data_IF_233311277594
#
_entry.id   IF_233311277594
#
_cell.length_a   1.000
_cell.length_b   1.000
_cell.length_c   1.000
_cell.angle_alpha   90.00
_cell.angle_beta   90.00
_cell.angle_gamma   90.00
#
_symmetry.space_group_name_H-M   'P 1'
#
loop_
_entity.id
_entity.type
_entity.pdbx_description
1 polymer ?
#
# COMPACT_ATOMS: atom_id res chain seq x y z
N UNK A 1 38.86 5.55 -10.61
CA UNK A 1 38.17 4.52 -10.67
C UNK A 1 36.88 4.01 -11.08
N UNK A 2 36.77 3.28 -12.21
CA UNK A 2 35.80 2.85 -12.41
C UNK A 2 35.11 1.87 -12.00
N UNK A 3 34.11 2.22 -10.91
CA UNK A 3 32.61 0.91 -11.19
C UNK A 3 32.34 0.00 -11.85
N UNK A 4 32.51 -1.26 -11.67
CA UNK A 4 32.14 -1.98 -12.87
C UNK A 4 30.66 -2.19 -12.89
N UNK A 5 30.17 -1.80 -14.47
CA UNK A 5 28.57 -1.94 -14.41
C UNK A 5 28.28 -3.31 -13.86
N UNK A 6 26.89 -3.38 -12.99
CA UNK A 6 26.46 -4.69 -12.61
C UNK A 6 26.07 -5.83 -13.03
N UNK A 7 26.24 -6.94 -13.69
CA UNK A 7 26.22 -7.98 -14.51
C UNK A 7 24.55 -8.03 -14.43
N UNK A 8 24.29 -8.42 -15.83
CA UNK A 8 22.42 -8.27 -16.58
C UNK A 8 22.43 -9.85 -15.91
N UNK A 9 21.31 -9.79 -14.62
CA UNK A 9 20.50 -11.28 -14.28
C UNK A 9 20.48 -11.31 -13.11
N UNK A 10 21.18 -11.05 -12.12
CA UNK A 10 21.06 -11.00 -10.80
C UNK A 10 20.22 -10.12 -10.06
N UNK A 11 19.30 -10.78 -9.08
CA UNK A 11 18.46 -9.57 -8.45
C UNK A 11 19.14 -8.83 -7.45
N UNK A 12 19.80 -7.48 -7.24
CA UNK A 12 20.30 -6.80 -6.10
C UNK A 12 19.92 -7.52 -4.82
N UNK A 13 21.03 -7.75 -3.51
CA UNK A 13 20.11 -8.01 -2.61
C UNK A 13 19.29 -6.92 -2.21
N UNK A 14 19.65 -5.39 -2.28
CA UNK A 14 19.09 -4.21 -1.95
C UNK A 14 17.28 -4.08 -2.68
N UNK A 15 17.29 -5.24 -3.04
CA UNK A 15 16.21 -5.13 -3.69
C UNK A 15 14.78 -5.53 -2.79
N UNK A 16 15.21 -6.32 -1.66
CA UNK A 16 14.70 -6.55 -0.72
C UNK A 16 13.87 -5.57 0.40
N UNK A 17 14.78 -4.21 -0.07
CA UNK A 17 13.94 -3.03 0.14
C UNK A 17 12.59 -2.27 -0.10
N UNK A 18 12.39 -3.14 -1.28
CA UNK A 18 10.98 -2.88 -1.76
C UNK A 18 10.07 -4.20 -1.73
N UNK A 19 10.68 -5.19 -1.69
CA UNK A 19 9.86 -6.55 -2.38
C UNK A 19 9.11 -6.91 -0.90
N UNK A 20 9.99 -6.99 -0.03
CA UNK A 20 9.94 -7.33 1.70
C UNK A 20 8.72 -6.18 1.97
N UNK A 21 8.82 -5.00 2.39
CA UNK A 21 7.69 -4.01 2.46
C UNK A 21 6.25 -3.83 1.44
N UNK A 22 6.76 -4.20 0.03
CA UNK A 22 5.26 -4.62 -0.53
C UNK A 22 4.59 -5.80 0.00
N UNK A 23 5.36 -6.88 -0.23
CA UNK A 23 4.59 -8.60 0.43
C UNK A 23 4.09 -7.92 1.68
N UNK A 24 4.59 -6.93 2.54
CA UNK A 24 3.88 -7.37 4.31
C UNK A 24 2.67 -5.77 3.58
N UNK A 25 2.78 -4.93 3.10
CA UNK A 25 1.59 -4.06 3.05
C UNK A 25 0.20 -4.85 2.22
N UNK A 26 0.98 -5.51 0.79
CA UNK A 26 0.08 -6.73 0.40
C UNK A 26 -0.69 -7.92 1.25
N UNK A 27 0.20 -7.94 2.16
CA UNK A 27 -0.70 -9.06 3.22
C UNK A 27 -1.73 -8.62 3.89
N UNK A 28 -1.46 -7.22 4.61
CA UNK A 28 -2.21 -6.34 5.36
C UNK A 28 -3.32 -6.31 4.76
N UNK A 29 -2.93 -5.33 3.57
CA UNK A 29 -4.63 -5.25 2.46
C UNK A 29 -5.31 -6.28 2.27
N UNK A 30 -4.75 -7.63 1.91
CA UNK A 30 -5.64 -8.85 1.94
C UNK A 30 -6.27 -9.38 3.60
N UNK A 31 -5.76 -9.00 4.51
CA UNK A 31 -6.56 -8.67 5.87
C UNK A 31 -7.55 -8.09 5.83
N UNK A 32 -7.35 -6.87 5.48
CA UNK A 32 -8.06 -6.00 5.58
C UNK A 32 -9.49 -6.26 4.77
N UNK A 33 -9.04 -7.00 3.41
CA UNK A 33 -10.48 -7.37 2.88
C UNK A 33 -10.78 -8.11 3.50
N UNK A 34 -10.36 -9.34 4.24
CA UNK A 34 -11.22 -10.40 4.64
C UNK A 34 -11.84 -9.60 5.75
N UNK A 35 -11.56 -8.70 6.92
CA UNK A 35 -12.24 -8.13 7.73
C UNK A 35 -13.30 -7.12 7.25
N UNK A 36 -13.16 -6.74 5.86
CA UNK A 36 -14.22 -6.26 5.75
C UNK A 36 -15.76 -5.87 5.60
N UNK A 37 -16.27 -7.54 5.63
CA UNK A 37 -17.57 -8.19 6.05
C UNK A 37 -17.83 -7.68 7.64
N UNK A 38 -17.27 -7.89 8.32
CA UNK A 38 -17.23 -7.86 9.64
C UNK A 38 -17.61 -6.51 10.53
N UNK A 39 -16.78 -5.38 9.60
CA UNK A 39 -16.73 -4.05 9.79
C UNK A 39 -18.25 -3.32 10.28
N UNK A 40 -19.41 -4.00 9.05
CA UNK A 40 -20.77 -3.43 8.82
C UNK A 40 -21.54 -3.00 10.46
N UNK A 41 -22.06 -4.00 11.29
CA UNK A 41 -22.30 -3.91 12.70
C UNK A 41 -21.37 -3.10 13.31
N UNK A 42 -20.45 -2.74 13.41
CA UNK A 42 -19.15 -1.95 14.31
C UNK A 42 -20.03 -0.44 13.61
N UNK A 43 -19.82 -0.29 12.35
CA UNK A 43 -19.88 1.04 12.08
C UNK A 43 -21.20 1.84 12.61
N UNK A 44 -22.22 0.80 12.77
CA UNK A 44 -23.82 1.12 13.30
C UNK A 44 -23.60 1.40 14.19
N UNK A 45 -23.22 0.72 14.95
CA UNK A 45 -22.82 1.26 16.40
C UNK A 45 -21.82 2.56 17.07
N UNK A 46 -21.03 2.46 15.74
CA UNK A 46 -20.11 3.55 16.20
C UNK A 46 -20.49 5.04 15.38
N UNK A 47 -21.36 4.68 14.44
CA UNK A 47 -21.66 6.14 13.57
C UNK A 47 -22.75 7.27 14.58
N UNK A 48 -23.59 6.40 15.20
CA UNK A 48 -24.91 7.22 16.21
C UNK A 48 -23.21 8.23 17.80
N UNK A 49 -22.69 7.36 17.92
CA UNK A 49 -21.87 8.15 18.55
C UNK A 49 -21.18 9.09 18.46
N UNK A 50 -20.23 8.81 17.12
CA UNK A 50 -19.48 9.86 16.37
C UNK A 50 -20.18 11.34 16.17
N UNK A 51 -21.83 11.16 15.47
CA UNK A 51 -22.52 11.96 15.36
C UNK A 51 -22.89 13.07 16.71
N UNK A 52 -23.15 12.53 17.50
CA UNK A 52 -22.93 12.65 19.19
C UNK A 52 -21.85 13.78 19.64
N UNK A 53 -21.04 12.90 19.19
CA UNK A 53 -19.50 13.65 19.85
C UNK A 53 -19.31 15.17 18.70
N UNK A 54 -19.68 14.91 17.58
CA UNK A 54 -19.58 16.39 16.76
C UNK A 54 -21.03 17.72 16.89
N UNK A 55 -21.89 17.02 17.40
CA UNK A 55 -22.60 18.07 17.61
C UNK A 55 -23.81 18.35 16.42
N UNK A 56 -23.62 17.38 15.50
CA UNK A 56 -23.96 17.73 14.39
C UNK A 56 -25.59 16.61 14.57
N UNK A 57 -26.83 17.76 13.82
CA UNK A 57 -28.10 17.41 14.31
C UNK A 57 -28.59 16.00 13.71
N UNK A 58 -29.34 14.87 14.22
CA UNK A 58 -29.59 13.83 13.77
C UNK A 58 -29.63 13.39 11.97
N UNK A 59 -29.03 12.09 12.34
CA UNK A 59 -29.23 11.21 10.86
C UNK A 59 -28.04 11.92 9.72
N UNK A 60 -27.19 12.56 9.70
CA UNK A 60 -26.31 12.87 8.59
C UNK A 60 -26.00 12.12 7.86
N UNK A 61 -25.97 10.55 8.42
CA UNK A 61 -25.39 9.64 7.22
C UNK A 61 -26.64 8.73 7.27
N UNK A 62 -27.26 8.14 6.38
CA UNK A 62 -28.55 7.86 6.21
C UNK A 62 -28.01 5.71 6.66
N UNK A 63 -28.08 5.10 7.19
CA UNK A 63 -27.58 3.72 7.56
C UNK A 63 -27.66 3.16 5.86
N UNK A 64 -28.86 3.33 5.05
CA UNK A 64 -29.02 2.60 4.10
C UNK A 64 -27.38 2.86 2.45
N UNK A 65 -26.42 3.97 3.19
CA UNK A 65 -25.16 4.43 2.31
C UNK A 65 -24.07 3.06 3.06
N UNK A 66 -24.42 2.41 3.87
CA UNK A 66 -23.48 1.76 4.37
C UNK A 66 -22.78 0.28 3.47
N UNK A 67 -24.09 -0.19 2.63
CA UNK A 67 -23.72 -1.21 2.12
C UNK A 67 -23.06 -0.52 0.69
N UNK A 68 -22.93 0.60 0.11
CA UNK A 68 -22.47 1.29 -0.73
C UNK A 68 -21.10 1.60 -0.57
N UNK A 69 -20.74 2.48 0.76
CA UNK A 69 -19.35 2.37 1.25
C UNK A 69 -18.64 1.01 1.51
N UNK A 70 -19.37 0.36 2.18
CA UNK A 70 -18.36 -1.16 2.19
C UNK A 70 -18.22 -1.96 0.78
N UNK A 71 -18.99 -1.61 -0.13
CA UNK A 71 -18.71 -1.83 -1.61
C UNK A 71 -17.42 -0.97 -2.39
N UNK A 72 -17.61 0.12 -1.90
CA UNK A 72 -16.22 1.12 -2.47
C UNK A 72 -14.96 0.68 -1.81
N UNK A 73 -15.30 0.65 -0.19
CA UNK A 73 -13.86 0.11 0.03
C UNK A 73 -13.54 -1.21 -0.47
N UNK A 74 -14.76 -1.96 -0.42
CA UNK A 74 -14.05 -3.46 -0.92
C UNK A 74 -13.48 -3.32 -2.62
N UNK A 75 -13.77 -2.70 -3.59
CA UNK A 75 -13.46 -2.37 -4.80
C UNK A 75 -11.73 -1.64 -4.11
N UNK A 76 -11.72 -0.26 -3.98
CA UNK A 76 -10.40 0.27 -3.40
C UNK A 76 -9.45 -1.26 -3.02
N UNK A 77 -9.74 -1.52 -2.14
CA UNK A 77 -9.05 -2.15 -1.24
C UNK A 77 -8.33 -3.19 -2.62
N UNK A 78 -9.60 -4.05 -3.07
CA UNK A 78 -8.96 -4.56 -4.46
C UNK A 78 -8.08 -4.47 -5.45
N UNK A 79 -8.52 -2.71 -5.38
CA UNK A 79 -7.52 -2.64 -6.50
C UNK A 79 -6.10 -2.13 -6.05
N UNK A 80 -6.04 -1.85 -5.02
CA UNK A 80 -5.01 -1.54 -3.89
C UNK A 80 -4.07 -3.15 -4.22
N UNK A 81 -4.55 -4.11 -3.56
CA UNK A 81 -3.88 -5.05 -3.56
C UNK A 81 -3.67 -5.75 -4.96
N UNK A 82 -4.28 -5.50 -6.23
CA UNK A 82 -3.76 -5.67 -7.84
C UNK A 82 -2.50 -4.74 -7.96
N UNK A 83 -2.91 -3.40 -7.45
CA UNK A 83 -1.58 -2.31 -7.72
C UNK A 83 -0.56 -3.05 -6.94
N UNK A 84 -0.40 -3.65 -5.88
CA UNK A 84 0.73 -3.49 -4.76
C UNK A 84 1.39 -4.86 -5.19
N UNK A 85 0.44 -6.10 -5.96
CA UNK A 85 0.78 -7.11 -6.59
C UNK A 85 1.97 -6.99 -8.18
N UNK A 86 1.05 -6.51 -8.56
CA UNK A 86 1.50 -5.61 -10.04
C UNK A 86 3.24 -4.76 -10.17
N UNK A 87 3.26 -4.38 -8.63
CA UNK A 87 4.23 -3.73 -8.26
C UNK A 87 5.40 -3.92 -8.15
N UNK A 88 5.15 -4.96 -6.91
CA UNK A 88 6.12 -5.98 -6.74
C UNK A 88 6.54 -6.87 -7.69
N UNK A 89 5.56 -7.68 -8.92
CA UNK A 89 6.04 -8.20 -9.74
C UNK A 89 7.13 -7.47 -11.00
N UNK A 90 6.66 -6.23 -11.19
CA UNK A 90 7.49 -5.28 -11.85
C UNK A 90 8.77 -5.07 -11.62
N UNK A 91 8.78 -4.56 -10.33
CA UNK A 91 10.33 -4.95 -9.39
C UNK A 91 11.07 -5.89 -9.49
N UNK A 92 10.19 -7.14 -9.23
CA UNK A 92 11.14 -8.45 -9.60
C UNK A 92 11.27 -8.42 -10.66
N UNK A 93 11.12 -7.99 -11.79
CA UNK A 93 11.08 -8.26 -13.38
C UNK A 93 12.43 -7.44 -13.35
N UNK A 94 12.47 -6.37 -13.12
CA UNK A 94 13.44 -5.49 -13.19
C UNK A 94 13.00 -4.24 -13.90
N UNK A 95 11.40 -4.21 -14.22
CA UNK A 95 10.65 -3.23 -14.79
C UNK A 95 10.68 -1.66 -14.41
N UNK A 96 11.45 -0.57 -15.13
CA UNK A 96 11.65 0.87 -14.41
C UNK A 96 10.15 1.40 -13.72
N UNK A 97 8.72 1.17 -14.74
CA UNK A 97 7.53 1.35 -14.13
C UNK A 97 7.31 0.98 -12.54
N UNK A 98 8.38 -0.21 -12.31
CA UNK A 98 7.64 -1.22 -10.53
C UNK A 98 8.68 -0.12 -9.49
N UNK A 99 9.78 0.18 -9.90
CA UNK A 99 10.14 1.38 -9.01
C UNK A 99 9.59 2.63 -9.33
N UNK A 100 8.93 3.48 -10.14
CA UNK A 100 8.12 4.97 -9.72
C UNK A 100 7.29 4.14 -9.06
N UNK A 101 6.06 3.37 -9.31
CA UNK A 101 5.30 2.49 -8.03
C UNK A 101 5.18 2.47 -6.79
N UNK A 102 6.31 2.07 -7.10
CA UNK A 102 6.86 1.40 -5.39
C UNK A 102 7.43 2.92 -4.63
N UNK A 103 7.68 3.94 -5.41
CA UNK A 103 8.41 5.10 -4.61
C UNK A 103 6.71 5.62 -4.24
N UNK A 104 6.02 5.91 -5.42
CA UNK A 104 4.49 6.71 -5.11
C UNK A 104 3.55 5.68 -4.03
N UNK A 105 3.64 4.06 -3.69
CA UNK A 105 3.17 3.19 -2.62
C UNK A 105 3.99 3.87 -1.26
N UNK A 106 5.39 4.20 -1.25
CA UNK A 106 6.35 4.27 -0.21
C UNK A 106 6.13 5.90 0.49
N UNK A 107 5.93 6.69 -0.48
CA UNK A 107 4.94 8.13 -0.03
C UNK A 107 3.38 7.85 0.66
N UNK A 108 2.64 7.04 0.26
CA UNK A 108 1.45 6.76 0.87
C UNK A 108 1.74 6.07 1.99
N UNK A 109 2.54 5.16 2.26
CA UNK A 109 2.54 4.11 3.47
C UNK A 109 3.51 5.29 4.60
N UNK A 110 4.23 6.54 3.91
CA UNK A 110 4.45 7.31 4.90
C UNK A 110 3.51 8.29 5.92
N UNK A 111 2.49 8.15 5.67
CA UNK A 111 1.24 8.97 5.97
C UNK A 111 0.25 8.13 7.06
N UNK A 112 0.76 6.54 6.84
CA UNK A 112 0.24 5.55 7.75
C UNK A 112 0.96 5.55 8.83
N UNK A 113 1.00 6.12 10.25
CA UNK A 113 1.99 6.24 11.63
C UNK A 113 1.29 5.48 12.14
N UNK A 114 2.38 4.30 12.97
CA UNK A 114 3.58 4.30 12.48
C UNK A 114 4.53 3.48 11.71
N UNK A 115 3.97 2.29 11.45
CA UNK A 115 3.80 0.85 10.37
C UNK A 115 3.58 1.43 9.06
N UNK A 116 3.23 2.39 8.59
CA UNK A 116 3.48 2.28 7.33
C UNK A 116 4.69 3.63 7.32
N UNK A 117 4.73 4.59 8.10
CA UNK A 117 6.07 5.07 7.70
C UNK A 117 7.25 4.71 7.84
N UNK A 118 7.61 3.50 8.68
CA UNK A 118 8.78 3.01 8.64
C UNK A 118 8.85 1.75 7.81
N UNK A 119 8.09 1.48 6.65
CA UNK A 119 8.31 0.37 5.71
C UNK A 119 8.03 0.98 4.26
N UNK A 120 7.84 2.39 4.43
CA UNK A 120 7.73 4.10 3.38
C UNK A 120 9.58 4.39 3.49
N UNK A 121 9.70 4.61 4.61
CA UNK A 121 11.12 4.88 4.59
C UNK A 121 12.25 3.72 3.89
N UNK A 122 12.08 2.32 4.26
CA UNK A 122 12.79 1.05 3.81
C UNK A 122 12.51 1.05 2.20
N UNK A 123 11.07 1.56 1.94
CA UNK A 123 11.12 1.06 0.43
C UNK A 123 11.77 2.70 -0.78
N UNK A 124 11.92 3.88 -0.19
CA UNK A 124 11.83 5.11 -0.13
C UNK A 124 13.99 4.45 -0.56
N UNK A 125 14.55 4.21 0.72
CA UNK A 125 15.89 4.39 0.83
C UNK A 125 15.96 2.78 -0.54
N UNK A 126 15.36 1.86 -0.48
CA UNK A 126 15.50 0.78 -1.69
C UNK A 126 15.21 1.03 -2.92
N UNK A 127 14.62 2.08 -3.01
CA UNK A 127 13.94 2.95 -4.34
C UNK A 127 15.16 3.27 -5.03
N UNK A 128 16.00 4.69 -4.40
CA UNK A 128 16.95 5.38 -4.41
C UNK A 128 18.28 4.62 -4.78
N UNK A 129 18.34 3.33 -4.65
CA UNK A 129 19.65 2.70 -4.53
C UNK A 129 20.29 2.78 -5.52
N UNK A 130 21.49 2.78 -5.45
CA UNK A 130 22.15 3.00 -7.07
C UNK A 130 21.91 1.44 -7.92
N UNK A 131 22.13 0.23 -7.14
CA UNK A 131 22.08 -0.85 -7.72
C UNK A 131 20.50 -1.58 -7.78
N UNK A 132 19.69 -0.89 -7.51
CA UNK A 132 18.28 -0.63 -7.68
C UNK A 132 17.72 -0.58 -8.70
N UNK A 133 18.26 1.00 -8.91
CA UNK A 133 17.86 1.58 -9.89
C UNK A 133 18.69 1.48 -11.38
N UNK A 134 19.93 0.93 -11.34
CA UNK A 134 20.41 0.08 -12.57
C UNK A 134 19.87 -1.38 -13.01
N UNK A 135 19.51 -2.16 -12.01
CA UNK A 135 18.39 -3.26 -12.15
C UNK A 135 17.07 -2.78 -12.82
N UNK A 136 16.19 -2.00 -12.33
CA UNK A 136 14.90 -1.47 -12.86
C UNK A 136 15.10 -0.70 -14.09
N UNK A 137 16.32 -0.15 -14.78
CA UNK A 137 16.13 0.48 -16.29
C UNK A 137 15.37 0.15 -16.76
N UNK A 138 15.44 -1.22 -16.71
CA UNK A 138 14.84 -1.74 -18.23
C UNK A 138 13.40 -1.60 -18.51
#
# INVERSE_FOLDING_TARGET
MTVPAPAPGVPPKRLNFLTIPLLVLLLYSAFSLLALPFLGPQLQSMLPELQGQLGLPGEVLPLSLIPTVLWLSFALTVLQILWLYYTRRAVLEGRGWGRVSSIVVAVFSLLLFPLGTVLGLVMLIGAFDRDVVAYTRR
#
